data_IF_963775205817
#
_entry.id   IF_963775205817
#
_cell.length_a   1.000
_cell.length_b   1.000
_cell.length_c   1.000
_cell.angle_alpha   90.00
_cell.angle_beta   90.00
_cell.angle_gamma   90.00
#
_symmetry.space_group_name_H-M   'P 1'
#
loop_
_entity.id
_entity.type
_entity.pdbx_description
1 polymer ?
#
# COMPACT_ATOMS: atom_id res chain seq x y z
N UNK A 1 -0.65 23.23 23.67
CA UNK A 1 0.47 22.29 22.18
C UNK A 1 -0.07 21.05 21.91
N UNK A 2 -0.15 20.26 22.73
CA UNK A 2 -0.04 18.36 22.39
C UNK A 2 -1.41 18.07 21.66
N UNK A 3 -2.85 19.00 22.10
CA UNK A 3 -3.80 18.73 21.35
C UNK A 3 -3.84 19.10 19.65
N UNK A 4 -3.44 20.18 19.71
CA UNK A 4 -2.79 20.60 17.60
C UNK A 4 -2.10 19.78 17.34
N UNK A 5 -0.70 19.21 17.97
CA UNK A 5 -0.36 18.26 17.28
C UNK A 5 -1.18 16.62 16.72
N UNK A 6 -2.03 16.58 17.74
CA UNK A 6 -2.77 15.50 17.66
C UNK A 6 -3.68 15.51 16.32
N UNK A 7 -4.15 16.48 16.22
CA UNK A 7 -5.36 17.01 15.40
C UNK A 7 -4.53 17.11 14.07
N UNK A 8 -3.35 17.68 14.15
CA UNK A 8 -2.71 17.40 12.63
C UNK A 8 -2.68 16.17 11.97
N UNK A 9 -1.45 15.21 13.14
CA UNK A 9 -1.62 13.68 12.50
C UNK A 9 -2.91 13.14 11.82
N UNK A 10 -3.88 13.61 12.96
CA UNK A 10 -5.36 12.69 12.52
C UNK A 10 -5.65 13.60 11.36
N UNK A 11 -5.70 14.41 11.00
CA UNK A 11 -5.86 15.35 9.59
C UNK A 11 -4.97 14.52 8.51
N UNK A 12 -3.93 14.92 8.76
CA UNK A 12 -2.98 14.10 8.03
C UNK A 12 -3.26 12.49 7.60
N UNK A 13 -3.16 11.75 8.58
CA UNK A 13 -3.53 10.46 8.13
C UNK A 13 -5.17 9.62 7.52
N UNK A 14 -5.87 10.95 7.86
CA UNK A 14 -7.37 10.94 6.85
C UNK A 14 -7.26 11.51 5.96
N UNK A 15 -6.55 12.52 5.47
CA UNK A 15 -5.93 12.89 4.10
C UNK A 15 -5.73 12.01 3.69
N UNK A 16 -4.15 11.61 3.73
CA UNK A 16 -3.85 10.30 3.24
C UNK A 16 -4.92 9.21 2.88
N UNK A 17 -5.70 8.83 3.94
CA UNK A 17 -6.44 8.11 3.21
C UNK A 17 -7.19 8.18 2.55
N UNK A 18 -7.86 9.41 2.06
CA UNK A 18 -8.76 10.00 1.10
C UNK A 18 -8.39 10.03 -0.45
N UNK A 19 -6.46 10.25 -0.32
CA UNK A 19 -5.60 10.20 -1.82
C UNK A 19 -5.83 8.81 -2.31
N UNK A 20 -6.10 7.76 -1.35
CA UNK A 20 -6.17 6.51 -1.95
C UNK A 20 -7.16 6.46 -2.40
N UNK A 21 -8.52 6.21 -1.71
CA UNK A 21 -9.81 6.37 -2.03
C UNK A 21 -9.82 7.13 -3.64
N UNK A 22 -9.31 7.96 -3.49
CA UNK A 22 -9.61 9.13 -4.70
C UNK A 22 -8.93 8.39 -5.92
N UNK A 23 -7.43 7.29 -5.69
CA UNK A 23 -6.87 7.07 -6.45
C UNK A 23 -7.64 5.20 -7.19
N UNK A 24 -8.43 4.92 -6.22
CA UNK A 24 -8.50 3.73 -6.56
C UNK A 24 -10.07 3.61 -6.98
N UNK A 25 -10.92 4.78 -6.88
CA UNK A 25 -12.48 5.10 -7.27
C UNK A 25 -12.30 6.68 -8.05
N UNK A 26 -11.43 6.99 -8.67
CA UNK A 26 -11.93 8.05 -8.94
C UNK A 26 -13.33 8.79 -9.93
N UNK A 27 -13.91 9.97 -9.72
CA UNK A 27 -15.21 10.20 -10.36
C UNK A 27 -14.47 10.33 -12.09
N UNK A 28 -13.57 10.92 -11.59
CA UNK A 28 -13.13 11.41 -13.55
C UNK A 28 -12.97 9.97 -14.47
N UNK A 29 -12.68 8.73 -13.80
CA UNK A 29 -12.69 7.29 -14.90
C UNK A 29 -13.57 6.84 -14.31
N UNK A 30 -15.06 6.99 -14.24
CA UNK A 30 -16.52 6.01 -14.01
C UNK A 30 -15.56 5.24 -12.61
N UNK A 31 -15.01 5.77 -11.57
CA UNK A 31 -14.81 4.99 -10.56
C UNK A 31 -13.54 3.85 -10.77
N UNK A 32 -13.49 3.47 -11.78
CA UNK A 32 -12.04 2.90 -12.40
C UNK A 32 -11.07 3.31 -12.33
N UNK A 33 -10.45 3.01 -10.94
CA UNK A 33 -8.84 3.11 -10.20
C UNK A 33 -7.53 2.33 -10.61
N UNK A 34 -6.73 2.71 -9.90
CA UNK A 34 -5.53 1.99 -9.50
C UNK A 34 -5.99 0.92 -8.08
N UNK A 35 -4.67 0.29 -7.76
CA UNK A 35 -4.98 -0.35 -6.50
C UNK A 35 -4.72 0.59 -5.29
N UNK A 36 -4.09 1.73 -5.45
CA UNK A 36 -3.55 2.32 -4.27
C UNK A 36 -2.12 2.02 -3.63
N UNK A 37 -1.53 1.02 -4.35
CA UNK A 37 -0.24 0.56 -3.88
C UNK A 37 1.02 2.28 -3.87
N UNK A 38 1.08 2.95 -5.00
CA UNK A 38 1.83 3.57 -4.90
C UNK A 38 1.42 4.87 -4.32
N UNK A 39 -0.08 5.37 -3.81
CA UNK A 39 -0.66 6.41 -2.90
C UNK A 39 -0.32 5.86 -1.54
N UNK A 40 -0.27 4.72 -1.35
CA UNK A 40 -0.19 4.23 0.23
C UNK A 40 1.38 4.33 0.65
N UNK A 41 2.17 3.50 -0.46
CA UNK A 41 3.54 4.11 -0.20
C UNK A 41 4.11 5.50 -0.25
N UNK A 42 3.38 5.84 -0.80
CA UNK A 42 3.97 7.67 -0.33
C UNK A 42 3.31 8.40 1.55
N UNK A 43 2.22 8.27 1.16
CA UNK A 43 2.03 8.36 2.82
C UNK A 43 3.20 7.15 3.66
N UNK A 44 2.95 6.46 3.59
CA UNK A 44 4.86 5.37 4.22
C UNK A 44 5.90 6.25 4.18
N UNK A 45 6.29 6.63 3.29
CA UNK A 45 7.32 7.51 2.69
C UNK A 45 7.42 8.15 4.23
N UNK A 46 6.31 9.40 4.13
CA UNK A 46 6.06 10.76 4.86
C UNK A 46 6.06 10.41 6.21
N UNK A 47 5.47 9.15 6.64
CA UNK A 47 5.47 8.68 8.26
C UNK A 47 7.07 8.14 8.62
N UNK A 48 7.09 7.18 7.50
CA UNK A 48 8.99 6.36 8.34
C UNK A 48 9.70 5.96 6.67
N UNK A 49 10.66 6.86 6.14
CA UNK A 49 11.33 6.92 5.63
C UNK A 49 11.96 5.98 5.35
N UNK A 50 12.84 5.37 6.54
CA UNK A 50 13.88 4.56 6.31
C UNK A 50 13.10 3.18 5.98
N UNK A 51 12.08 2.55 6.72
CA UNK A 51 11.34 1.22 6.85
C UNK A 51 10.67 1.36 5.27
N UNK A 52 10.41 2.44 4.89
CA UNK A 52 9.48 2.95 3.47
C UNK A 52 10.84 2.25 2.20
N UNK A 53 12.20 2.65 2.36
CA UNK A 53 13.38 2.40 2.03
C UNK A 53 13.18 0.94 1.86
N UNK A 54 13.33 0.14 2.81
CA UNK A 54 13.77 -0.98 3.17
C UNK A 54 12.78 -2.11 2.33
N UNK A 55 11.50 -1.77 2.40
CA UNK A 55 10.15 -2.44 1.84
C UNK A 55 10.02 -2.18 0.59
N UNK A 56 10.74 -0.95 -0.36
CA UNK A 56 11.01 -0.77 -1.89
C UNK A 56 12.05 -1.45 -2.17
N UNK A 57 13.09 -2.02 -1.47
CA UNK A 57 14.06 -2.84 -1.59
C UNK A 57 13.38 -4.53 -2.05
N UNK A 58 12.94 -4.61 -0.79
CA UNK A 58 12.12 -5.89 -0.58
C UNK A 58 11.17 -5.88 -2.16
N UNK A 59 10.49 -5.60 -1.98
CA UNK A 59 9.52 -5.34 -3.31
C UNK A 59 10.11 -5.58 -4.82
N UNK A 60 11.14 -4.69 -4.59
CA UNK A 60 11.81 -5.07 -6.00
C UNK A 60 12.37 -5.76 -6.15
N UNK A 61 13.37 -6.76 -4.88
CA UNK A 61 13.77 -7.84 -4.74
C UNK A 61 12.76 -9.38 -5.46
N UNK A 62 10.96 -8.91 -4.57
CA UNK A 62 9.94 -9.98 -4.88
C UNK A 62 9.80 -10.18 -6.41
N UNK A 63 10.00 -8.93 -6.95
CA UNK A 63 9.77 -8.41 -8.44
C UNK A 63 10.96 -9.58 -9.25
N UNK A 64 11.87 -9.13 -8.80
CA UNK A 64 13.15 -9.58 -9.79
C UNK A 64 13.12 -11.08 -9.67
N UNK A 65 12.91 -12.03 -8.36
CA UNK A 65 12.91 -13.56 -8.33
C UNK A 65 12.37 -14.13 -8.78
N UNK A 66 10.49 -13.42 -8.53
CA UNK A 66 9.74 -14.26 -9.02
C UNK A 66 8.59 -13.55 -10.04
N UNK A 67 8.65 -12.41 -10.80
CA UNK A 67 8.33 -11.83 -11.76
C UNK A 67 6.48 -11.46 -11.44
N UNK A 68 6.15 -11.40 -10.06
CA UNK A 68 5.12 -10.80 -9.92
C UNK A 68 4.95 -9.74 -9.44
N UNK A 69 4.64 -8.44 -9.91
CA UNK A 69 4.42 -7.49 -8.82
C UNK A 69 3.25 -7.61 -8.30
N UNK A 70 2.02 -8.35 -8.57
CA UNK A 70 1.19 -8.31 -7.44
C UNK A 70 1.44 -9.30 -6.38
N UNK A 71 2.80 -10.14 -6.25
CA UNK A 71 3.09 -10.92 -4.91
C UNK A 71 3.84 -9.58 -3.72
N UNK A 72 5.25 -9.25 -5.11
CA UNK A 72 5.17 -7.50 -4.26
C UNK A 72 4.36 -6.97 -3.53
N UNK A 73 3.29 -6.30 -4.56
CA UNK A 73 2.73 -5.37 -4.07
C UNK A 73 1.69 -6.16 -2.20
N UNK A 74 1.24 -6.84 -2.30
CA UNK A 74 0.45 -7.99 -1.14
C UNK A 74 1.35 -8.04 -0.13
N UNK A 75 2.72 -8.73 -0.41
CA UNK A 75 3.46 -8.78 0.50
C UNK A 75 4.56 -7.34 1.35
N UNK A 76 4.54 -6.66 0.51
CA UNK A 76 4.77 -5.20 0.83
C UNK A 76 3.84 -4.05 1.87
N UNK A 77 2.76 -4.78 1.10
CA UNK A 77 2.01 -3.46 2.06
C UNK A 77 1.50 -4.44 3.45
N UNK A 78 0.96 -5.75 3.25
CA UNK A 78 1.33 -6.28 4.27
C UNK A 78 2.40 -6.26 5.81
N UNK A 79 3.77 -6.48 5.24
CA UNK A 79 4.26 -5.60 6.21
C UNK A 79 4.53 -4.28 6.54
N UNK A 80 4.56 -3.18 5.51
CA UNK A 80 4.32 -1.85 6.23
C UNK A 80 3.42 -1.98 6.86
N UNK A 81 1.92 -2.56 6.63
CA UNK A 81 0.89 -2.46 7.86
C UNK A 81 1.67 -3.12 9.36
N UNK A 82 2.48 -4.13 9.21
CA UNK A 82 2.94 -4.80 10.37
C UNK A 82 4.06 -4.24 11.29
N UNK A 83 4.61 -3.07 10.64
CA UNK A 83 5.38 -1.92 11.07
C UNK A 83 5.67 -1.55 11.87
N UNK A 84 4.46 -0.85 10.95
CA UNK A 84 3.83 0.50 11.43
C UNK A 84 3.12 -0.35 13.01
N UNK A 85 2.52 -0.60 13.08
CA UNK A 85 1.78 -1.79 14.05
C UNK A 85 2.91 -1.81 15.25
N UNK A 86 4.23 -2.21 14.56
CA UNK A 86 5.16 -2.72 15.80
C UNK A 86 5.73 -1.41 16.52
N UNK A 87 6.34 -0.43 15.26
CA UNK A 87 6.35 0.44 16.08
C UNK A 87 5.81 1.54 16.69
N UNK A 88 4.37 1.71 16.46
CA UNK A 88 3.73 2.37 17.61
C UNK A 88 3.27 1.40 19.27
N UNK A 89 3.64 0.26 18.96
CA UNK A 89 3.42 -0.81 20.47
C UNK A 89 4.66 -0.19 20.84
N UNK A 90 6.26 0.21 20.34
CA UNK A 90 7.45 0.19 20.81
C UNK A 90 7.36 1.94 21.92
N UNK A 91 6.50 2.38 21.46
CA UNK A 91 6.35 4.14 21.33
C UNK A 91 7.40 4.68 20.39
N UNK A 92 7.34 4.31 19.59
CA UNK A 92 8.66 4.95 18.30
C UNK A 92 7.57 5.87 17.20
N UNK A 93 6.40 5.63 17.03
CA UNK A 93 5.04 6.23 16.29
C UNK A 93 3.87 6.37 17.50
N UNK A 94 3.44 7.70 17.48
CA UNK A 94 1.94 7.85 17.73
C UNK A 94 1.06 7.30 16.90
N UNK A 95 0.30 7.21 17.85
CA UNK A 95 -1.07 5.54 17.79
C UNK A 95 -1.81 5.92 16.43
N UNK A 96 -2.14 7.68 16.26
CA UNK A 96 -2.83 7.81 15.56
C UNK A 96 -2.91 7.58 14.09
N UNK A 97 -1.23 7.08 13.93
CA UNK A 97 -1.07 6.92 12.86
C UNK A 97 -1.49 5.58 11.85
N UNK A 98 -2.55 4.80 13.12
CA UNK A 98 -2.71 3.39 13.08
C UNK A 98 -4.50 3.99 12.28
N UNK A 99 -4.96 4.95 12.35
CA UNK A 99 -5.84 5.35 11.31
C UNK A 99 -5.90 5.57 10.43
N UNK A 100 -4.33 6.19 9.35
CA UNK A 100 -3.80 5.61 7.70
C UNK A 100 -3.83 3.80 8.10
N UNK A 101 -2.95 3.81 8.50
CA UNK A 101 -2.08 2.10 7.65
C UNK A 101 -3.04 1.44 8.00
N UNK A 102 -4.00 1.27 8.84
CA UNK A 102 -4.60 -0.25 8.82
C UNK A 102 -5.85 0.12 8.12
N UNK A 103 -6.67 0.95 7.61
CA UNK A 103 -7.22 1.33 6.59
C UNK A 103 -6.96 1.10 5.11
N UNK A 104 -5.79 1.74 5.16
CA UNK A 104 -5.10 1.75 3.42
C UNK A 104 -4.93 0.35 3.52
N UNK A 105 -3.86 -0.31 4.54
CA UNK A 105 -3.53 -1.59 4.04
C UNK A 105 -4.63 -2.68 3.74
N UNK A 106 -5.63 -2.58 4.43
CA UNK A 106 -6.81 -3.39 4.51
C UNK A 106 -7.64 -2.87 2.84
N UNK A 107 -7.24 -2.23 2.73
CA UNK A 107 -8.17 -1.39 1.46
C UNK A 107 -7.59 -2.15 0.29
N UNK A 108 -5.89 -1.81 -0.25
CA UNK A 108 -5.44 -2.04 -0.72
C UNK A 108 -5.26 -3.82 -0.80
N UNK A 109 -5.38 -4.76 0.55
CA UNK A 109 -5.12 -6.05 0.44
C UNK A 109 -6.62 -6.38 -0.79
N UNK A 110 -7.69 -5.69 0.01
CA UNK A 110 -9.13 -6.07 -0.74
C UNK A 110 -9.09 -5.82 -1.91
N UNK A 111 -8.41 -4.90 -2.82
CA UNK A 111 -8.21 -4.42 -3.84
C UNK A 111 -7.45 -5.61 -4.48
N UNK A 112 -6.28 -6.24 -3.84
CA UNK A 112 -5.79 -7.82 -4.24
C UNK A 112 -6.29 -8.89 -4.74
N UNK A 113 -7.85 -9.00 -3.77
CA UNK A 113 -8.03 -10.44 -3.81
C UNK A 113 -7.95 -11.08 -5.21
N UNK A 114 -8.39 -10.70 -6.15
CA UNK A 114 -8.58 -11.26 -7.38
C UNK A 114 -6.91 -11.67 -7.53
N UNK A 115 -5.89 -10.93 -7.51
CA UNK A 115 -4.43 -11.15 -7.72
C UNK A 115 -3.85 -12.48 -6.87
N UNK A 116 -4.16 -12.60 -5.55
CA UNK A 116 -4.60 -13.51 -4.62
C UNK A 116 -4.60 -14.98 -5.56
N UNK A 117 -6.24 -14.67 -5.68
CA UNK A 117 -6.46 -16.30 -5.96
C UNK A 117 -5.74 -16.14 -7.76
N UNK A 118 -5.47 -15.46 -8.20
CA UNK A 118 -4.86 -15.68 -9.74
C UNK A 118 -3.51 -16.30 -9.45
N UNK A 119 -2.51 -16.03 -8.03
CA UNK A 119 -1.39 -15.77 -7.74
C UNK A 119 -1.25 -18.11 -7.29
N UNK A 120 -2.43 -18.21 -6.44
CA UNK A 120 -2.95 -19.26 -5.78
C UNK A 120 -2.78 -20.32 -6.81
N UNK A 121 -3.79 -19.84 -7.85
CA UNK A 121 -4.05 -21.02 -9.14
C UNK A 121 -2.92 -21.08 -10.33
N UNK A 122 -1.87 -20.36 -9.83
CA UNK A 122 -0.70 -20.25 -10.88
C UNK A 122 -1.08 -19.41 -12.48
N UNK A 123 -2.04 -18.79 -12.35
CA UNK A 123 -2.54 -17.75 -13.52
C UNK A 123 -2.45 -16.61 -13.45
N UNK A 124 -1.82 -15.78 -12.53
CA UNK A 124 -1.10 -14.58 -12.20
C UNK A 124 0.17 -13.89 -13.41
N UNK A 125 -0.31 -13.05 -13.75
CA UNK A 125 0.52 -13.13 -15.55
C UNK A 125 2.22 -12.28 -14.34
N UNK A 126 3.31 -12.65 -14.99
CA UNK A 126 4.24 -12.30 -14.91
C UNK A 126 4.62 -10.91 -15.43
N UNK A 127 5.59 -10.34 -14.92
CA UNK A 127 6.37 -9.19 -15.39
C UNK A 127 6.83 -9.34 -16.59
N UNK A 128 7.07 -8.23 -17.76
CA UNK A 128 7.69 -8.73 -18.90
C UNK A 128 6.92 -9.34 -20.20
N UNK A 129 5.88 -10.34 -19.88
CA UNK A 129 4.96 -10.59 -20.48
C UNK A 129 4.50 -10.38 -20.96
N UNK A 130 4.61 -10.07 -22.78
CA UNK A 130 3.70 -9.53 -23.43
C UNK A 130 2.43 -9.76 -23.80
N UNK A 131 1.75 -8.63 -23.47
CA UNK A 131 -0.02 -8.70 -23.93
C UNK A 131 -0.25 -8.94 -25.05
N UNK A 132 -0.29 -10.36 -25.53
CA UNK A 132 -0.65 -10.44 -26.66
C UNK A 132 -1.93 -9.75 -27.34
N UNK A 133 -1.47 -8.73 -27.90
CA UNK A 133 -2.67 -7.27 -28.22
C UNK A 133 -3.37 -7.99 -29.95
N UNK A 134 -3.31 -9.49 -30.09
CA UNK A 134 -4.36 -9.82 -31.15
C UNK A 134 -4.50 -8.75 -32.75
N UNK A 135 -2.69 -8.17 -32.67
CA UNK A 135 -2.88 -7.72 -34.25
C UNK A 135 -1.47 -8.11 -35.08
#
# INVERSE_FOLDING_TARGET
MSYIFFDEIVFGSLGSLFVIIGHCWPIFASFKGGRGVASAFGGFVAIAPLPALIILCIGILIILFTKYVSLASITTVFISMSTVVILVLQNSLDSEILFFAIPAGLLIELNHLDNMKRLLNGNEAKFGNKVDTGK
#
